data_IF_609596894525
#
_entry.id   IF_609596894525
#
_cell.length_a   1.000
_cell.length_b   1.000
_cell.length_c   1.000
_cell.angle_alpha   90.00
_cell.angle_beta   90.00
_cell.angle_gamma   90.00
#
_symmetry.space_group_name_H-M   'P 1'
#
loop_
_entity.id
_entity.type
_entity.pdbx_description
1 polymer ?
#
# COMPACT_ATOMS: atom_id res chain seq x y z
N UNK A 1 -4.07 -13.76 0.91
CA UNK A 1 -3.09 -12.98 1.15
C UNK A 1 -2.48 -12.28 3.05
N UNK A 2 -1.36 -12.85 3.32
CA UNK A 2 -0.67 -12.16 4.54
C UNK A 2 -0.41 -10.55 4.29
N UNK A 3 -0.60 -9.52 5.61
CA UNK A 3 -0.27 -8.03 5.36
C UNK A 3 0.89 -7.71 6.03
N UNK A 4 1.66 -6.78 5.22
CA UNK A 4 3.01 -6.19 6.46
C UNK A 4 2.68 -4.38 5.98
N UNK A 5 2.55 -4.19 6.80
CA UNK A 5 2.23 -2.56 6.61
C UNK A 5 4.14 -1.67 6.82
N UNK A 6 4.29 -0.87 6.00
CA UNK A 6 5.31 -0.26 6.31
C UNK A 6 5.30 0.83 7.40
N UNK A 7 6.49 0.59 8.00
CA UNK A 7 6.94 1.54 9.29
C UNK A 7 5.90 2.86 9.12
N UNK A 8 6.19 3.73 8.34
CA UNK A 8 5.74 5.09 8.18
C UNK A 8 4.00 5.30 7.55
N UNK A 9 3.79 4.17 7.66
CA UNK A 9 2.51 3.72 6.79
C UNK A 9 1.47 3.99 8.07
N UNK A 10 2.31 2.99 9.05
CA UNK A 10 1.65 2.07 10.33
C UNK A 10 1.60 3.26 11.12
N UNK A 11 2.64 4.55 11.06
CA UNK A 11 2.98 5.96 11.60
C UNK A 11 1.13 6.86 11.50
N UNK A 12 1.17 7.01 9.61
CA UNK A 12 0.52 7.70 9.27
C UNK A 12 -1.52 6.92 9.76
N UNK A 13 -1.18 5.64 9.70
CA UNK A 13 -2.74 4.80 10.63
C UNK A 13 -3.44 5.85 11.51
N UNK A 14 -1.82 5.49 12.35
CA UNK A 14 -2.15 5.80 13.68
C UNK A 14 -2.37 7.99 14.13
N UNK A 15 -2.26 8.28 13.11
CA UNK A 15 -2.93 9.68 13.00
C UNK A 15 -4.41 9.88 13.21
N UNK A 16 -5.19 8.64 12.28
CA UNK A 16 -6.37 9.24 12.01
C UNK A 16 -7.23 8.85 13.67
N UNK A 17 -8.44 8.99 13.61
CA UNK A 17 -9.34 8.60 14.63
C UNK A 17 -9.51 7.01 14.57
N UNK A 18 -9.66 6.59 15.78
CA UNK A 18 -10.11 4.95 15.62
C UNK A 18 -11.00 4.50 14.91
N UNK A 19 -12.02 5.17 14.48
CA UNK A 19 -13.14 4.92 13.91
C UNK A 19 -12.74 4.45 12.44
N UNK A 20 -11.77 5.64 11.96
CA UNK A 20 -11.51 5.50 10.40
C UNK A 20 -10.02 4.41 10.80
N UNK A 21 -9.22 4.39 11.59
CA UNK A 21 -8.61 3.04 11.61
C UNK A 21 -9.22 2.03 10.98
N UNK A 22 -10.32 1.85 12.26
CA UNK A 22 -11.06 0.16 11.30
C UNK A 22 -11.65 0.41 10.57
N UNK A 23 -12.24 1.43 9.85
CA UNK A 23 -12.52 1.36 8.91
C UNK A 23 -11.17 0.89 7.43
N UNK A 24 -10.08 1.59 7.62
CA UNK A 24 -8.96 1.32 6.72
C UNK A 24 -8.68 -0.01 6.77
N UNK A 25 -8.54 -0.82 8.02
CA UNK A 25 -8.06 -2.21 8.68
C UNK A 25 -9.26 -3.18 7.67
N UNK A 26 -10.04 -2.80 8.10
CA UNK A 26 -11.04 -3.81 7.24
C UNK A 26 -11.22 -4.09 6.18
N UNK A 27 -10.71 -2.77 5.38
CA UNK A 27 -10.71 -2.75 4.34
C UNK A 27 -9.89 -3.36 3.73
N UNK A 28 -8.52 -3.39 3.66
CA UNK A 28 -7.29 -3.70 3.78
C UNK A 28 -7.51 -5.11 4.11
N UNK A 29 -8.06 -6.13 5.06
CA UNK A 29 -8.43 -7.14 5.45
C UNK A 29 -9.46 -8.00 4.10
N UNK A 30 -10.30 -6.63 3.97
CA UNK A 30 -11.35 -7.95 2.35
C UNK A 30 -10.22 -7.38 1.41
N UNK A 31 -9.26 -6.63 1.18
CA UNK A 31 -8.84 -6.55 -0.13
C UNK A 31 -7.68 -7.28 -0.56
N UNK A 32 -7.24 -7.81 1.39
CA UNK A 32 -6.36 -9.26 1.35
C UNK A 32 -6.64 -10.44 0.74
N UNK A 33 -8.10 -10.87 1.03
CA UNK A 33 -8.25 -12.21 0.35
C UNK A 33 -8.19 -12.20 -1.11
N UNK A 34 -8.34 -11.34 -1.70
CA UNK A 34 -8.28 -11.44 -2.93
C UNK A 34 -7.36 -9.93 -4.02
N UNK A 35 -6.44 -9.81 -3.83
CA UNK A 35 -5.65 -8.74 -4.03
C UNK A 35 -5.39 -8.05 -5.40
N UNK A 36 -5.51 -9.32 -6.29
CA UNK A 36 -5.34 -9.39 -7.91
C UNK A 36 -6.33 -8.50 -8.50
N UNK A 37 -5.86 -7.90 -9.74
CA UNK A 37 -6.43 -7.17 -10.50
C UNK A 37 -8.22 -8.01 -11.07
N UNK A 38 -9.02 -7.78 -11.93
CA UNK A 38 -9.67 -8.32 -12.84
C UNK A 38 -11.05 -9.09 -12.28
N UNK A 39 -10.45 -10.07 -11.43
CA UNK A 39 -11.55 -11.05 -10.83
C UNK A 39 -11.41 -10.90 -9.44
N UNK A 40 -10.54 -9.69 -8.82
CA UNK A 40 -10.52 -9.60 -7.69
C UNK A 40 -10.58 -7.97 -7.18
N UNK A 41 -10.57 -7.66 -6.11
CA UNK A 41 -10.57 -6.37 -5.32
C UNK A 41 -9.56 -5.10 -5.59
N UNK A 42 -8.17 -5.78 -6.20
CA UNK A 42 -7.26 -4.91 -6.45
C UNK A 42 -7.30 -4.16 -7.94
N UNK A 43 -7.27 -2.62 -7.81
CA UNK A 43 -7.54 -1.43 -8.45
C UNK A 43 -5.96 -1.67 -8.77
N UNK A 44 -5.43 -1.69 -10.43
CA UNK A 44 -4.20 -1.69 -10.44
C UNK A 44 -3.97 0.11 -10.72
N UNK A 45 -2.59 0.60 -10.61
CA UNK A 45 -2.16 1.45 -10.70
C UNK A 45 -1.08 1.52 -12.36
N UNK A 46 -1.01 2.74 -12.92
CA UNK A 46 -0.14 2.78 -14.10
C UNK A 46 0.55 3.90 -14.14
N UNK A 47 1.06 3.73 -15.33
CA UNK A 47 1.73 4.56 -15.67
C UNK A 47 1.58 6.90 -16.40
N UNK A 48 1.57 7.57 -15.16
CA UNK A 48 1.21 8.86 -15.18
C UNK A 48 2.41 10.01 -15.51
N UNK A 49 3.38 10.28 -16.41
CA UNK A 49 4.33 11.08 -16.86
C UNK A 49 5.35 10.30 -15.92
N UNK A 50 5.96 10.86 -15.30
CA UNK A 50 7.26 10.54 -14.39
C UNK A 50 7.04 9.66 -13.72
N UNK A 51 5.87 9.12 -12.79
CA UNK A 51 5.50 8.64 -11.64
C UNK A 51 5.07 7.28 -12.51
N UNK A 52 6.10 6.25 -12.74
CA UNK A 52 5.89 5.12 -13.32
C UNK A 52 5.30 4.08 -11.84
N UNK A 53 4.04 3.75 -11.61
CA UNK A 53 3.48 3.02 -10.50
C UNK A 53 3.02 1.56 -11.05
N UNK A 54 3.12 1.30 -11.98
CA UNK A 54 2.75 -0.07 -12.66
C UNK A 54 3.16 -1.08 -12.03
N UNK A 55 2.52 -2.30 -11.78
CA UNK A 55 2.67 -3.17 -10.59
C UNK A 55 2.13 -2.78 -9.58
N UNK A 56 1.67 -1.54 -9.00
CA UNK A 56 1.10 -1.10 -7.60
C UNK A 56 -0.26 -1.50 -7.76
N UNK A 57 -1.09 -1.30 -6.60
CA UNK A 57 -2.53 -1.26 -6.46
C UNK A 57 -3.42 -0.55 -5.25
N UNK A 58 -3.94 -0.04 -5.60
CA UNK A 58 -5.23 1.22 -4.55
C UNK A 58 -6.24 0.71 -4.14
N UNK A 59 -6.98 1.04 -2.48
CA UNK A 59 -7.72 0.58 -2.35
C UNK A 59 -8.32 1.96 -2.24
N UNK A 60 -9.46 2.53 -2.58
CA UNK A 60 -10.59 3.63 -2.10
C UNK A 60 -11.51 3.41 -1.64
N UNK A 61 -11.23 4.47 -0.17
CA UNK A 61 -12.34 4.57 0.78
C UNK A 61 -12.86 6.46 0.25
N UNK A 62 -13.96 6.02 -0.27
CA UNK A 62 -15.08 7.03 -0.75
C UNK A 62 -15.21 7.62 0.58
N UNK A 63 -16.12 7.06 1.50
CA UNK A 63 -16.55 7.73 2.33
C UNK A 63 -15.72 8.89 3.32
N UNK A 64 -14.71 8.26 3.88
CA UNK A 64 -13.50 8.63 4.38
C UNK A 64 -12.20 9.27 3.77
N UNK A 65 -12.74 9.95 2.68
CA UNK A 65 -11.64 9.82 1.62
C UNK A 65 -10.01 9.89 1.59
N UNK A 66 -10.03 8.08 1.93
CA UNK A 66 -8.19 7.81 2.58
C UNK A 66 -8.25 7.29 0.97
N UNK A 67 -6.93 7.14 1.09
CA UNK A 67 -6.06 6.09 -0.36
C UNK A 67 -5.13 5.10 0.39
N UNK A 68 -5.17 3.68 0.57
CA UNK A 68 -4.07 2.69 0.52
C UNK A 68 -3.64 2.44 -0.92
N UNK A 69 -1.75 2.73 -1.11
CA UNK A 69 -1.52 1.53 -2.06
C UNK A 69 -1.07 1.27 -1.85
N UNK A 70 -0.65 -0.15 -2.62
CA UNK A 70 -0.13 -1.62 -2.08
C UNK A 70 0.96 -1.97 -3.16
N UNK A 71 1.95 -3.37 -3.10
CA UNK A 71 2.31 -3.99 -3.94
C UNK A 71 2.01 -5.47 -3.57
N UNK A 72 2.30 -6.47 -4.28
CA UNK A 72 2.27 -7.89 -3.97
C UNK A 72 3.27 -8.54 -3.81
N UNK A 73 3.56 -9.70 -2.97
CA UNK A 73 4.83 -10.51 -2.99
C UNK A 73 4.33 -12.14 -3.65
N UNK A 74 4.09 -12.22 -4.67
CA UNK A 74 3.44 -13.27 -5.15
C UNK A 74 3.78 -14.49 -4.47
N UNK A 75 5.06 -14.71 -4.21
CA UNK A 75 6.00 -16.43 -3.68
C UNK A 75 5.14 -16.62 -2.60
N UNK A 76 5.52 -15.25 -1.69
CA UNK A 76 4.87 -15.18 -0.31
C UNK A 76 3.77 -15.24 0.15
N UNK A 77 2.70 -14.76 -0.61
CA UNK A 77 1.52 -14.23 -0.72
C UNK A 77 1.38 -13.31 0.16
N UNK A 78 2.07 -12.27 -0.17
CA UNK A 78 2.51 -10.92 1.04
C UNK A 78 1.38 -9.96 1.03
N UNK A 79 0.80 -8.91 0.67
CA UNK A 79 0.17 -7.70 0.36
C UNK A 79 1.34 -6.75 1.39
N UNK A 80 1.75 -5.83 0.55
CA UNK A 80 2.71 -4.97 0.98
C UNK A 80 2.25 -3.15 1.41
N UNK A 81 1.61 -3.00 2.38
CA UNK A 81 0.79 -1.77 2.62
C UNK A 81 1.81 -0.34 2.32
N UNK A 82 2.10 0.00 1.63
CA UNK A 82 3.16 1.07 1.16
C UNK A 82 2.76 2.55 1.73
N UNK A 83 1.14 2.85 1.63
CA UNK A 83 1.39 3.94 1.39
C UNK A 83 -0.12 4.22 2.52
N UNK A 84 -0.86 4.86 3.46
CA UNK A 84 -1.86 5.23 3.58
C UNK A 84 -2.22 6.69 3.87
N UNK A 85 -2.90 7.27 3.28
CA UNK A 85 -2.67 9.08 2.75
C UNK A 85 -4.62 9.41 2.43
N UNK A 86 -4.96 10.57 2.77
CA UNK A 86 -6.33 11.53 2.54
C UNK A 86 -6.28 11.76 1.39
N UNK A 87 -7.16 11.69 0.44
CA UNK A 87 -7.31 11.75 -0.81
C UNK A 87 -7.18 13.02 -1.83
N UNK A 88 -5.90 13.19 -1.44
CA UNK A 88 -5.09 14.31 -1.79
C UNK A 88 -3.92 13.28 -3.20
N UNK A 89 -4.41 13.86 -4.14
CA UNK A 89 -4.25 12.72 -5.26
C UNK A 89 -2.79 12.58 -5.91
N UNK A 90 -2.32 13.76 -6.01
CA UNK A 90 -0.84 13.86 -6.30
C UNK A 90 0.08 13.49 -5.26
N UNK A 91 -0.12 13.39 -3.78
CA UNK A 91 0.98 12.90 -2.32
C UNK A 91 0.71 11.80 -1.99
N UNK A 92 -0.16 10.89 -2.41
CA UNK A 92 -0.18 9.63 -2.19
C UNK A 92 0.42 9.05 -3.36
N UNK A 93 0.60 9.35 -4.87
CA UNK A 93 1.09 8.75 -5.81
C UNK A 93 2.71 9.06 -5.78
N UNK A 94 3.04 10.30 -5.25
CA UNK A 94 4.23 11.06 -5.48
C UNK A 94 5.45 10.01 -4.35
N UNK A 95 4.77 9.61 -3.15
CA UNK A 95 4.91 9.44 -1.88
C UNK A 95 5.03 7.80 -2.73
N UNK A 96 4.09 6.88 -3.09
CA UNK A 96 4.53 5.65 -3.38
C UNK A 96 5.57 5.97 -4.95
N UNK A 97 5.74 6.59 -5.45
CA UNK A 97 7.05 6.78 -6.28
C UNK A 97 8.15 6.88 -5.71
N UNK A 98 8.35 7.53 -4.44
CA UNK A 98 9.18 7.86 -4.04
C UNK A 98 9.92 6.16 -2.93
N UNK A 99 9.20 5.44 -2.40
CA UNK A 99 9.31 4.29 -2.06
C UNK A 99 9.62 3.30 -3.10
N UNK A 100 9.10 3.56 -4.10
CA UNK A 100 9.86 2.95 -5.43
C UNK A 100 11.08 3.60 -5.71
N UNK A 101 11.02 4.69 -5.85
CA UNK A 101 12.91 4.64 -6.08
C UNK A 101 14.26 4.53 -5.03
N UNK A 102 13.79 4.71 -4.15
CA UNK A 102 14.37 4.30 -2.24
C UNK A 102 14.37 2.65 -2.79
N UNK A 103 13.60 1.73 -2.76
CA UNK A 103 14.03 0.32 -2.88
C UNK A 103 13.81 -0.39 -3.74
N UNK A 104 13.96 0.40 -5.04
CA UNK A 104 13.43 -0.45 -6.05
C UNK A 104 12.27 -1.11 -6.46
N UNK A 105 12.86 -2.33 -7.11
CA UNK A 105 11.82 -3.92 -7.24
C UNK A 105 11.46 -4.47 -6.00
N UNK A 106 12.37 -4.39 -5.10
CA UNK A 106 12.21 -5.08 -3.58
C UNK A 106 11.30 -4.66 -2.73
N UNK A 107 10.59 -3.86 -3.23
CA UNK A 107 8.73 -3.45 -2.88
C UNK A 107 8.25 -4.44 -3.27
N UNK A 108 8.15 -5.12 -4.50
CA UNK A 108 7.47 -6.70 -5.02
C UNK A 108 8.04 -7.68 -4.31
N UNK A 109 8.99 -7.77 -3.21
CA UNK A 109 9.51 -9.03 -2.62
C UNK A 109 9.35 -8.40 -1.33
N UNK A 110 9.16 -9.43 -0.39
CA UNK A 110 9.47 -9.71 1.29
C UNK A 110 10.52 -8.55 1.68
N UNK A 111 10.30 -7.14 1.50
CA UNK A 111 11.40 -6.03 2.01
C UNK A 111 11.31 -5.98 3.93
N UNK A 112 10.38 -6.44 4.44
CA UNK A 112 9.95 -6.66 5.80
C UNK A 112 11.20 -6.81 6.63
N UNK A 113 11.79 -8.17 5.90
CA UNK A 113 12.25 -8.87 7.13
C UNK A 113 13.68 -8.44 7.05
N UNK A 114 14.35 -7.96 5.67
CA UNK A 114 15.93 -7.04 5.68
C UNK A 114 15.79 -5.64 5.83
N UNK A 115 14.87 -5.10 6.06
CA UNK A 115 14.95 -3.89 6.38
C UNK A 115 15.03 -3.19 8.05
N UNK A 116 14.15 -4.32 8.66
CA UNK A 116 14.01 -4.86 10.22
C UNK A 116 15.58 -4.81 10.80
N UNK A 117 16.28 -5.82 9.77
CA UNK A 117 17.24 -6.10 10.21
C UNK A 117 18.34 -5.24 10.20
N UNK A 118 18.15 -4.12 9.10
CA UNK A 118 19.48 -3.12 8.82
C UNK A 118 19.14 -2.01 9.88
N UNK A 119 17.90 -2.19 10.44
CA UNK A 119 17.45 -1.16 11.28
C UNK A 119 18.04 -1.11 12.76
N UNK A 120 18.18 -2.81 13.24
CA UNK A 120 18.64 -3.43 14.54
C UNK A 120 20.54 -2.98 14.56
#
# INVERSE_FOLDING_TARGET
MGKKIFKRSKKNLFKFERSIQLQILAGIQKVSSNPLPDVGYGKPLGNKGENNLTGFFKIKYKGIGIRVVYSLVMDSKIMNILVISKRDDNFCYEYANKIYQKYGDSVFQDIFEKVEIKNK
#
